data_IF_970263390176
#
_entry.id   IF_970263390176
#
_cell.length_a   1.000
_cell.length_b   1.000
_cell.length_c   1.000
_cell.angle_alpha   90.00
_cell.angle_beta   90.00
_cell.angle_gamma   90.00
#
_symmetry.space_group_name_H-M   'P 1'
#
loop_
_entity.id
_entity.type
_entity.pdbx_description
1 polymer ?
2 non-polymer ?
3 water ?
#
# COMPACT_ATOMS: atom_id res chain seq x y z
N UNK A 37 13.45 -8.82 14.38
CA UNK A 37 11.97 -9.05 14.21
C UNK A 37 11.47 -9.13 12.74
N UNK A 38 11.18 -10.36 12.30
CA UNK A 38 10.70 -10.59 10.93
C UNK A 38 9.25 -10.20 10.82
N UNK A 39 8.43 -10.71 11.74
CA UNK A 39 6.99 -10.43 11.71
C UNK A 39 6.80 -9.02 12.28
N UNK A 40 6.03 -8.22 11.58
CA UNK A 40 5.69 -6.86 11.99
C UNK A 40 4.17 -6.78 12.08
N UNK A 41 3.69 -5.75 12.76
CA UNK A 41 2.28 -5.65 13.13
C UNK A 41 1.44 -5.12 11.98
N UNK A 42 0.20 -5.57 11.88
CA UNK A 42 -0.81 -4.92 11.04
C UNK A 42 -1.04 -3.51 11.64
N UNK A 43 -1.16 -2.48 10.79
CA UNK A 43 -1.35 -1.14 11.35
C UNK A 43 -2.62 -0.99 12.22
N UNK A 44 -3.64 -1.78 11.94
CA UNK A 44 -4.84 -1.88 12.78
C UNK A 44 -4.60 -2.07 14.24
N UNK A 45 -3.62 -2.90 14.60
CA UNK A 45 -3.37 -3.10 16.03
C UNK A 45 -2.68 -1.92 16.69
N UNK A 46 -1.89 -1.14 15.93
CA UNK A 46 -1.32 0.10 16.45
C UNK A 46 -2.41 1.15 16.66
N UNK A 47 -3.34 1.21 15.71
CA UNK A 47 -4.47 2.13 15.80
C UNK A 47 -5.32 1.79 17.04
N UNK A 48 -5.62 0.51 17.18
CA UNK A 48 -6.42 0.01 18.32
C UNK A 48 -5.86 0.45 19.64
N UNK A 49 -4.53 0.39 19.80
CA UNK A 49 -3.89 0.82 21.06
C UNK A 49 -4.03 2.31 21.28
N UNK A 50 -3.86 3.10 20.24
CA UNK A 50 -4.03 4.56 20.32
C UNK A 50 -5.47 4.92 20.71
N UNK A 51 -6.44 4.26 20.07
CA UNK A 51 -7.84 4.47 20.42
C UNK A 51 -8.13 4.11 21.89
N UNK A 52 -7.60 2.98 22.36
CA UNK A 52 -7.70 2.60 23.76
C UNK A 52 -7.13 3.66 24.71
N UNK A 53 -5.96 4.20 24.38
CA UNK A 53 -5.33 5.21 25.19
C UNK A 53 -6.09 6.52 25.25
N UNK A 54 -6.84 6.81 24.19
CA UNK A 54 -7.60 8.06 24.12
C UNK A 54 -9.04 7.92 24.60
N UNK A 55 -9.48 6.70 24.90
CA UNK A 55 -10.87 6.45 25.29
C UNK A 55 -11.86 6.65 24.15
N UNK A 56 -11.44 6.33 22.93
CA UNK A 56 -12.23 6.54 21.71
C UNK A 56 -12.67 5.18 21.20
N UNK A 57 -13.98 4.97 21.08
CA UNK A 57 -14.51 3.68 20.63
C UNK A 57 -14.29 3.52 19.12
N UNK A 58 -14.31 2.27 18.65
CA UNK A 58 -14.22 2.01 17.22
C UNK A 58 -15.29 2.78 16.41
N UNK A 59 -16.50 2.78 16.94
CA UNK A 59 -17.61 3.47 16.31
C UNK A 59 -17.38 4.97 16.23
N UNK A 60 -16.90 5.56 17.31
CA UNK A 60 -16.67 7.00 17.33
C UNK A 60 -15.54 7.35 16.35
N UNK A 61 -14.50 6.54 16.31
CA UNK A 61 -13.39 6.75 15.35
C UNK A 61 -13.90 6.67 13.90
N UNK A 62 -14.76 5.69 13.62
CA UNK A 62 -15.32 5.52 12.29
C UNK A 62 -16.15 6.74 11.89
N UNK A 63 -16.97 7.24 12.82
CA UNK A 63 -17.77 8.42 12.53
C UNK A 63 -16.93 9.66 12.33
N UNK A 64 -15.84 9.79 13.07
CA UNK A 64 -14.90 10.90 12.85
C UNK A 64 -14.25 10.85 11.47
N UNK A 65 -13.75 9.69 11.06
CA UNK A 65 -13.06 9.58 9.75
C UNK A 65 -13.99 9.40 8.56
N UNK A 66 -15.24 9.12 8.81
CA UNK A 66 -16.28 9.07 7.75
C UNK A 66 -16.44 7.71 7.07
N UNK A 67 -16.22 6.63 7.80
CA UNK A 67 -16.40 5.25 7.26
C UNK A 67 -17.33 4.49 8.23
N UNK A 68 -17.70 3.26 7.89
CA UNK A 68 -18.63 2.50 8.69
C UNK A 68 -17.88 1.95 9.90
N UNK A 69 -18.59 1.80 11.02
CA UNK A 69 -18.00 1.07 12.14
C UNK A 69 -17.54 -0.38 11.78
N UNK A 70 -18.27 -1.05 10.88
CA UNK A 70 -17.88 -2.38 10.39
C UNK A 70 -16.48 -2.35 9.74
N UNK A 71 -16.21 -1.32 8.93
CA UNK A 71 -14.90 -1.18 8.30
C UNK A 71 -13.82 -1.04 9.37
N UNK A 72 -14.05 -0.17 10.35
CA UNK A 72 -13.08 0.05 11.40
C UNK A 72 -12.85 -1.24 12.20
N UNK A 73 -13.94 -1.94 12.53
CA UNK A 73 -13.85 -3.18 13.31
C UNK A 73 -12.93 -4.21 12.62
N UNK A 74 -13.12 -4.39 11.32
CA UNK A 74 -12.29 -5.30 10.52
C UNK A 74 -10.83 -4.81 10.45
N UNK A 75 -10.63 -3.50 10.29
CA UNK A 75 -9.28 -2.94 10.24
C UNK A 75 -8.54 -3.20 11.56
N UNK A 76 -9.19 -2.89 12.69
CA UNK A 76 -8.57 -3.04 14.03
C UNK A 76 -8.22 -4.51 14.33
N UNK A 77 -9.04 -5.44 13.84
CA UNK A 77 -8.79 -6.86 13.97
C UNK A 77 -7.73 -7.39 12.98
N UNK A 78 -7.23 -6.55 12.07
CA UNK A 78 -6.29 -7.00 11.03
C UNK A 78 -6.91 -7.92 9.99
N UNK A 79 -8.23 -7.80 9.78
CA UNK A 79 -8.94 -8.63 8.84
C UNK A 79 -9.16 -7.94 7.49
N UNK A 80 -8.76 -6.67 7.37
CA UNK A 80 -8.88 -5.95 6.10
C UNK A 80 -7.74 -4.95 6.02
N UNK A 81 -7.37 -4.59 4.79
CA UNK A 81 -6.21 -3.72 4.55
C UNK A 81 -6.54 -2.21 4.75
N UNK A 82 -5.51 -1.50 5.18
CA UNK A 82 -5.50 -0.06 5.22
C UNK A 82 -5.20 0.39 3.78
N UNK A 83 -6.26 0.79 3.10
CA UNK A 83 -6.22 1.16 1.67
C UNK A 83 -5.77 2.63 1.48
N UNK A 84 -5.50 3.03 0.23
CA UNK A 84 -5.12 4.44 0.01
C UNK A 84 -6.18 5.47 0.53
N UNK A 85 -7.46 5.22 0.27
CA UNK A 85 -8.54 6.09 0.80
C UNK A 85 -8.57 6.11 2.32
N UNK A 86 -8.41 4.93 2.92
CA UNK A 86 -8.38 4.88 4.40
C UNK A 86 -7.20 5.63 4.97
N UNK A 87 -6.04 5.54 4.29
CA UNK A 87 -4.84 6.21 4.76
C UNK A 87 -4.98 7.74 4.82
N UNK A 88 -5.73 8.29 3.87
CA UNK A 88 -5.99 9.71 3.87
C UNK A 88 -6.84 10.11 5.08
N UNK A 89 -7.88 9.32 5.33
CA UNK A 89 -8.82 9.64 6.37
C UNK A 89 -8.15 9.41 7.74
N UNK A 90 -7.36 8.35 7.85
CA UNK A 90 -6.70 8.04 9.09
C UNK A 90 -5.60 9.05 9.44
N UNK A 91 -4.85 9.50 8.44
CA UNK A 91 -3.84 10.55 8.68
C UNK A 91 -4.49 11.88 9.21
N UNK A 92 -5.69 12.17 8.72
CA UNK A 92 -6.42 13.32 9.19
C UNK A 92 -6.83 13.19 10.66
N UNK A 93 -7.03 11.97 11.15
CA UNK A 93 -7.42 11.74 12.55
C UNK A 93 -6.26 11.47 13.50
N UNK A 94 -5.29 10.69 13.04
CA UNK A 94 -4.19 10.21 13.89
C UNK A 94 -2.81 10.82 13.56
N UNK A 95 -2.78 11.71 12.56
CA UNK A 95 -1.57 12.44 12.19
C UNK A 95 -0.66 11.66 11.25
N UNK A 96 0.56 12.19 11.10
CA UNK A 96 1.54 11.78 10.10
C UNK A 96 0.97 12.01 8.66
N UNK A 97 1.46 11.26 7.69
CA UNK A 97 1.03 11.41 6.29
C UNK A 97 0.28 10.17 5.87
N UNK A 98 -0.57 10.27 4.82
CA UNK A 98 -1.17 9.03 4.24
C UNK A 98 -0.10 8.01 3.84
N UNK A 99 1.01 8.50 3.30
CA UNK A 99 2.11 7.64 2.87
C UNK A 99 2.66 6.77 4.03
N UNK A 100 2.76 7.35 5.23
CA UNK A 100 3.18 6.60 6.42
C UNK A 100 2.29 5.38 6.70
N UNK A 101 0.97 5.59 6.75
CA UNK A 101 0.01 4.52 7.05
C UNK A 101 0.04 3.45 5.96
N UNK A 102 0.16 3.87 4.70
CA UNK A 102 0.26 2.93 3.62
C UNK A 102 1.52 2.09 3.68
N UNK A 103 2.60 2.73 4.10
CA UNK A 103 3.89 2.07 4.24
C UNK A 103 3.78 0.98 5.29
N UNK A 104 3.11 1.26 6.40
CA UNK A 104 2.93 0.25 7.46
C UNK A 104 2.16 -0.96 6.92
N UNK A 105 1.11 -0.72 6.12
CA UNK A 105 0.32 -1.80 5.55
C UNK A 105 1.15 -2.65 4.58
N UNK A 106 1.93 -1.98 3.72
CA UNK A 106 2.78 -2.67 2.73
C UNK A 106 3.80 -3.55 3.42
N UNK A 107 4.42 -3.00 4.45
CA UNK A 107 5.40 -3.73 5.24
C UNK A 107 4.80 -4.99 5.87
N UNK A 108 3.59 -4.85 6.44
CA UNK A 108 2.86 -5.98 6.98
C UNK A 108 2.59 -7.06 5.91
N UNK A 109 2.07 -6.63 4.75
CA UNK A 109 1.72 -7.55 3.68
C UNK A 109 2.94 -8.32 3.15
N UNK A 110 4.08 -7.63 3.00
CA UNK A 110 5.28 -8.34 2.56
C UNK A 110 5.70 -9.46 3.53
N UNK A 111 5.73 -9.12 4.81
CA UNK A 111 6.20 -10.08 5.82
C UNK A 111 5.19 -11.21 5.98
N UNK A 112 3.91 -10.92 5.74
CA UNK A 112 2.88 -11.99 5.80
C UNK A 112 3.03 -13.02 4.70
N UNK A 113 3.69 -12.67 3.60
CA UNK A 113 3.92 -13.63 2.52
C UNK A 113 4.91 -14.76 2.92
N UNK A 114 5.72 -14.50 3.95
CA UNK A 114 6.66 -15.46 4.55
C UNK A 114 7.58 -16.06 3.45
N UNK A 115 7.50 -17.38 3.27
CA UNK A 115 8.27 -18.15 2.27
C UNK A 115 7.53 -18.35 0.97
N UNK A 116 6.42 -17.66 0.73
CA UNK A 116 5.62 -17.99 -0.44
C UNK A 116 6.31 -17.77 -1.80
N UNK A 117 7.22 -16.81 -1.89
CA UNK A 117 7.81 -16.43 -3.17
C UNK A 117 9.25 -16.88 -3.29
N UNK A 118 9.50 -17.94 -4.05
CA UNK A 118 10.87 -18.41 -4.30
C UNK A 118 11.46 -17.51 -5.37
N UNK A 119 12.48 -16.72 -5.02
CA UNK A 119 13.09 -15.86 -6.00
C UNK A 119 14.37 -16.45 -6.57
N UNK A 120 14.80 -17.62 -6.10
CA UNK A 120 16.09 -18.14 -6.49
C UNK A 120 16.19 -18.45 -8.01
N UNK A 121 15.08 -18.78 -8.65
CA UNK A 121 15.10 -19.07 -10.09
C UNK A 121 14.88 -17.86 -10.98
N UNK A 122 14.68 -16.68 -10.40
CA UNK A 122 14.35 -15.48 -11.17
C UNK A 122 15.69 -14.84 -11.56
N UNK A 123 15.86 -14.64 -12.85
CA UNK A 123 17.08 -14.05 -13.39
C UNK A 123 16.97 -12.54 -13.22
N UNK A 124 18.06 -11.94 -12.74
CA UNK A 124 18.17 -10.52 -12.61
C UNK A 124 18.40 -9.87 -13.99
N UNK A 125 17.42 -9.14 -14.47
CA UNK A 125 17.54 -8.40 -15.74
C UNK A 125 18.04 -7.01 -15.46
N UNK A 126 17.67 -6.44 -14.31
CA UNK A 126 18.06 -5.07 -13.93
C UNK A 126 19.37 -5.06 -13.17
N UNK A 127 19.47 -4.14 -12.25
CA UNK A 127 20.71 -3.92 -11.48
C UNK A 127 20.30 -4.04 -10.03
N UNK A 128 21.13 -4.66 -9.19
CA UNK A 128 20.79 -4.94 -7.77
C UNK A 128 22.01 -4.93 -6.87
N UNK B 40 2.57 11.46 -12.88
CA UNK B 40 2.62 10.19 -12.08
C UNK B 40 2.06 9.02 -12.91
N UNK B 41 2.96 8.23 -13.46
CA UNK B 41 2.63 7.06 -14.24
C UNK B 41 2.30 5.88 -13.29
N UNK B 42 1.44 4.98 -13.74
CA UNK B 42 1.27 3.66 -13.14
C UNK B 42 2.61 2.92 -13.24
N UNK B 43 3.01 2.21 -12.19
CA UNK B 43 4.30 1.53 -12.23
C UNK B 43 4.42 0.47 -13.35
N UNK B 44 3.31 -0.11 -13.78
CA UNK B 44 3.30 -0.97 -14.96
C UNK B 44 3.86 -0.32 -16.21
N UNK B 45 3.57 0.96 -16.41
CA UNK B 45 4.11 1.61 -17.60
C UNK B 45 5.60 1.96 -17.45
N UNK B 46 6.07 2.12 -16.23
CA UNK B 46 7.52 2.27 -15.97
C UNK B 46 8.26 0.95 -16.26
N UNK B 47 7.66 -0.15 -15.84
CA UNK B 47 8.19 -1.48 -16.09
C UNK B 47 8.23 -1.72 -17.59
N UNK B 48 7.13 -1.42 -18.29
CA UNK B 48 7.07 -1.57 -19.75
C UNK B 48 8.22 -0.90 -20.45
N UNK B 49 8.58 0.31 -20.04
CA UNK B 49 9.72 1.04 -20.65
C UNK B 49 11.05 0.34 -20.39
N UNK B 50 11.24 -0.13 -19.15
CA UNK B 50 12.43 -0.90 -18.79
C UNK B 50 12.54 -2.19 -19.62
N UNK B 51 11.44 -2.92 -19.75
CA UNK B 51 11.41 -4.14 -20.57
C UNK B 51 11.75 -3.83 -22.02
N UNK B 52 11.15 -2.77 -22.57
CA UNK B 52 11.51 -2.30 -23.92
C UNK B 52 13.03 -2.03 -24.09
N UNK B 53 13.63 -1.36 -23.13
CA UNK B 53 15.05 -1.06 -23.17
C UNK B 53 15.95 -2.30 -23.10
N UNK B 54 15.46 -3.34 -22.45
CA UNK B 54 16.18 -4.59 -22.32
C UNK B 54 15.88 -5.61 -23.43
N UNK B 55 14.92 -5.32 -24.29
CA UNK B 55 14.48 -6.23 -25.35
C UNK B 55 13.76 -7.47 -24.84
N UNK B 56 12.99 -7.32 -23.77
CA UNK B 56 12.29 -8.42 -23.10
C UNK B 56 10.80 -8.27 -23.32
N UNK B 57 10.15 -9.32 -23.84
CA UNK B 57 8.68 -9.30 -24.00
C UNK B 57 7.98 -9.49 -22.63
N UNK B 58 6.73 -9.04 -22.54
CA UNK B 58 5.91 -9.29 -21.36
C UNK B 58 5.81 -10.79 -21.03
N UNK B 59 5.63 -11.62 -22.05
CA UNK B 59 5.55 -13.06 -21.84
C UNK B 59 6.83 -13.66 -21.26
N UNK B 60 7.98 -13.19 -21.75
CA UNK B 60 9.23 -13.68 -21.24
C UNK B 60 9.45 -13.22 -19.80
N UNK B 61 9.12 -11.97 -19.52
CA UNK B 61 9.17 -11.45 -18.15
C UNK B 61 8.26 -12.22 -17.18
N UNK B 62 7.07 -12.55 -17.62
CA UNK B 62 6.13 -13.35 -16.80
C UNK B 62 6.72 -14.74 -16.46
N UNK B 63 7.31 -15.39 -17.45
CA UNK B 63 7.92 -16.70 -17.24
C UNK B 63 9.13 -16.58 -16.28
N UNK B 64 9.92 -15.52 -16.41
CA UNK B 64 11.03 -15.31 -15.52
C UNK B 64 10.56 -15.10 -14.04
N UNK B 65 9.56 -14.26 -13.82
CA UNK B 65 9.11 -13.95 -12.46
C UNK B 65 8.13 -14.96 -11.87
N UNK B 66 7.59 -15.86 -12.71
CA UNK B 66 6.76 -16.95 -12.23
C UNK B 66 5.27 -16.61 -12.09
N UNK B 67 4.76 -15.70 -12.92
CA UNK B 67 3.29 -15.46 -12.95
C UNK B 67 2.79 -15.63 -14.37
N UNK B 68 1.48 -15.52 -14.57
CA UNK B 68 0.92 -15.72 -15.90
C UNK B 68 1.22 -14.55 -16.79
N UNK B 69 1.37 -14.81 -18.10
CA UNK B 69 1.45 -13.70 -19.03
C UNK B 69 0.23 -12.72 -18.96
N UNK B 70 -0.97 -13.25 -18.69
CA UNK B 70 -2.18 -12.42 -18.49
C UNK B 70 -2.00 -11.42 -17.36
N UNK B 71 -1.42 -11.87 -16.24
CA UNK B 71 -1.17 -10.96 -15.13
C UNK B 71 -0.22 -9.86 -15.55
N UNK B 72 0.88 -10.22 -16.21
CA UNK B 72 1.86 -9.22 -16.63
C UNK B 72 1.24 -8.24 -17.63
N UNK B 73 0.45 -8.77 -18.55
CA UNK B 73 -0.19 -7.95 -19.59
C UNK B 73 -1.06 -6.85 -18.96
N UNK B 74 -1.87 -7.24 -17.97
CA UNK B 74 -2.73 -6.31 -17.23
C UNK B 74 -1.90 -5.30 -16.43
N UNK B 75 -0.82 -5.76 -15.81
CA UNK B 75 0.07 -4.85 -15.04
C UNK B 75 0.66 -3.79 -15.99
N UNK B 76 1.25 -4.23 -17.09
CA UNK B 76 1.92 -3.33 -18.06
C UNK B 76 0.94 -2.30 -18.67
N UNK B 77 -0.31 -2.70 -18.86
CA UNK B 77 -1.37 -1.80 -19.32
C UNK B 77 -1.94 -0.89 -18.22
N UNK B 78 -1.48 -1.02 -16.98
CA UNK B 78 -2.04 -0.25 -15.85
C UNK B 78 -3.46 -0.62 -15.49
N UNK B 79 -3.88 -1.85 -15.80
CA UNK B 79 -5.23 -2.31 -15.53
C UNK B 79 -5.32 -3.09 -14.22
N UNK B 80 -4.19 -3.34 -13.57
CA UNK B 80 -4.18 -4.03 -12.28
C UNK B 80 -3.03 -3.50 -11.44
N UNK B 81 -3.15 -3.60 -10.13
CA UNK B 81 -2.15 -3.02 -9.21
C UNK B 81 -0.90 -3.91 -9.04
N UNK B 82 0.22 -3.23 -8.77
CA UNK B 82 1.45 -3.86 -8.37
C UNK B 82 1.28 -4.23 -6.87
N UNK B 83 1.03 -5.51 -6.64
CA UNK B 83 0.72 -6.05 -5.32
C UNK B 83 2.00 -6.41 -4.55
N UNK B 84 1.84 -6.69 -3.23
CA UNK B 84 3.01 -7.11 -2.46
C UNK B 84 3.74 -8.35 -3.00
N UNK B 85 2.99 -9.40 -3.37
CA UNK B 85 3.65 -10.60 -3.97
C UNK B 85 4.33 -10.27 -5.29
N UNK B 86 3.69 -9.47 -6.11
CA UNK B 86 4.32 -9.08 -7.39
C UNK B 86 5.59 -8.27 -7.14
N UNK B 87 5.60 -7.41 -6.12
CA UNK B 87 6.74 -6.56 -5.84
C UNK B 87 7.99 -7.36 -5.44
N UNK B 88 7.78 -8.49 -4.77
CA UNK B 88 8.88 -9.36 -4.43
C UNK B 88 9.50 -9.97 -5.70
N UNK B 89 8.64 -10.42 -6.59
CA UNK B 89 9.08 -11.06 -7.83
C UNK B 89 9.75 -10.03 -8.73
N UNK B 90 9.14 -8.84 -8.81
CA UNK B 90 9.63 -7.80 -9.67
C UNK B 90 11.00 -7.26 -9.19
N UNK B 91 11.16 -7.12 -7.89
CA UNK B 91 12.45 -6.70 -7.32
C UNK B 91 13.57 -7.70 -7.63
N UNK B 92 13.23 -8.99 -7.62
CA UNK B 92 14.17 -10.04 -8.01
C UNK B 92 14.62 -9.92 -9.45
N UNK B 93 13.74 -9.44 -10.34
CA UNK B 93 14.04 -9.37 -11.77
C UNK B 93 14.61 -8.02 -12.21
N UNK B 94 14.13 -6.94 -11.62
CA UNK B 94 14.48 -5.58 -12.02
C UNK B 94 15.40 -4.84 -11.02
N UNK B 95 15.60 -5.43 -9.85
CA UNK B 95 16.38 -4.82 -8.78
C UNK B 95 15.58 -3.89 -7.88
N UNK B 96 16.33 -3.26 -6.97
CA UNK B 96 15.81 -2.47 -5.86
C UNK B 96 15.08 -3.41 -4.87
N UNK B 97 14.19 -2.84 -4.05
CA UNK B 97 13.54 -3.57 -2.98
C UNK B 97 12.05 -3.74 -3.34
N UNK B 98 11.39 -4.75 -2.77
CA UNK B 98 9.93 -4.83 -2.92
C UNK B 98 9.23 -3.52 -2.49
N UNK B 99 9.72 -2.92 -1.40
CA UNK B 99 9.14 -1.69 -0.90
C UNK B 99 9.18 -0.55 -1.94
N UNK B 100 10.25 -0.45 -2.71
CA UNK B 100 10.32 0.53 -3.79
C UNK B 100 9.17 0.42 -4.81
N UNK B 101 8.95 -0.78 -5.31
CA UNK B 101 7.87 -1.03 -6.31
C UNK B 101 6.48 -0.75 -5.70
N UNK B 102 6.31 -1.11 -4.44
CA UNK B 102 5.08 -0.82 -3.74
C UNK B 102 4.89 0.68 -3.55
N UNK B 103 5.96 1.41 -3.34
CA UNK B 103 5.89 2.85 -3.17
C UNK B 103 5.47 3.50 -4.48
N UNK B 104 5.96 3.00 -5.61
CA UNK B 104 5.52 3.55 -6.91
C UNK B 104 3.99 3.36 -7.06
N UNK B 105 3.49 2.20 -6.67
CA UNK B 105 2.05 1.93 -6.74
C UNK B 105 1.25 2.84 -5.80
N UNK B 106 1.75 3.01 -4.59
CA UNK B 106 1.11 3.90 -3.57
C UNK B 106 1.05 5.30 -4.03
N UNK B 107 2.15 5.78 -4.60
CA UNK B 107 2.20 7.13 -5.18
C UNK B 107 1.14 7.32 -6.25
N UNK B 108 1.02 6.35 -7.14
CA UNK B 108 0.01 6.38 -8.19
C UNK B 108 -1.43 6.44 -7.59
N UNK B 109 -1.69 5.55 -6.62
CA UNK B 109 -3.01 5.48 -5.99
C UNK B 109 -3.37 6.77 -5.25
N UNK B 110 -2.41 7.30 -4.52
CA UNK B 110 -2.66 8.51 -3.75
C UNK B 110 -2.81 9.71 -4.66
N UNK B 111 -2.10 9.78 -5.79
CA UNK B 111 -2.27 10.89 -6.72
C UNK B 111 -3.72 10.90 -7.27
N UNK B 112 -4.35 9.75 -7.41
CA UNK B 112 -5.75 9.74 -7.86
C UNK B 112 -6.71 10.26 -6.80
N UNK B 113 -6.31 10.28 -5.53
CA UNK B 113 -7.20 10.54 -4.36
C UNK B 113 -6.89 11.76 -3.43
N UNK B 114 -5.62 12.12 -3.20
CA UNK B 114 -5.30 13.19 -2.24
C UNK B 114 -5.97 14.57 -2.56
N UNK B 115 -6.26 14.82 -3.85
CA UNK B 115 -7.04 15.98 -4.32
C UNK B 115 -8.56 15.80 -4.28
N UNK B 116 -9.05 14.62 -3.87
CA UNK B 116 -10.45 14.18 -4.02
C UNK B 116 -11.21 14.10 -2.70
N UNK B 117 -10.60 13.50 -1.70
CA UNK B 117 -11.23 13.30 -0.39
C UNK B 117 -11.19 14.53 0.54
N UNK B 118 -12.37 14.98 0.94
CA UNK B 118 -12.49 16.11 1.87
C UNK B 118 -12.22 15.62 3.28
N UNK B 119 -11.15 16.08 3.89
CA UNK B 119 -10.83 15.74 5.28
C UNK B 119 -11.25 16.86 6.24
N UNK B 120 -11.87 17.93 5.75
CA UNK B 120 -12.05 19.12 6.59
C UNK B 120 -12.94 18.87 7.82
N UNK B 121 -13.83 17.89 7.77
CA UNK B 121 -14.64 17.55 8.97
C UNK B 121 -13.99 16.64 10.02
N UNK B 122 -12.81 16.12 9.72
CA UNK B 122 -12.18 15.09 10.53
C UNK B 122 -11.35 15.78 11.62
N UNK B 123 -11.58 15.43 12.86
CA UNK B 123 -10.79 16.00 13.97
C UNK B 123 -9.46 15.26 14.08
N UNK B 124 -8.36 16.00 14.16
CA UNK B 124 -7.07 15.39 14.44
C UNK B 124 -6.96 15.28 15.97
N UNK B 125 -7.04 14.08 16.50
CA UNK B 125 -7.18 13.90 17.96
C UNK B 125 -5.97 14.50 18.70
N UNK B 126 -6.27 15.21 19.77
CA UNK B 126 -5.25 15.87 20.59
C UNK B 126 -4.83 17.26 20.13
N UNK B 127 -5.20 17.67 18.91
CA UNK B 127 -4.88 19.01 18.46
C UNK B 127 -5.81 19.99 19.14
N UNK B 128 -5.44 21.26 19.07
CA UNK B 128 -6.30 22.35 19.55
C UNK B 128 -7.58 22.40 18.76
N UNK B 129 -8.72 22.69 19.41
CA UNK B 129 -9.98 22.89 18.68
C UNK B 129 -9.80 23.87 17.51
N UNK B 130 -10.52 23.61 16.42
CA UNK B 130 -10.44 24.50 15.25
C UNK B 130 -11.14 25.81 15.61
N UNK B 131 -10.59 26.93 15.15
CA UNK B 131 -11.27 28.21 15.21
C UNK B 131 -11.33 28.86 13.80
N UNK B 132 -12.49 28.72 13.17
CA UNK B 132 -12.82 29.44 11.92
C UNK B 132 -12.85 30.96 12.20
N UNK B 133 -12.24 31.78 11.34
CA UNK B 133 -12.20 33.26 11.54
C UNK B 133 -13.60 33.89 11.40
#
# INVERSE_FOLDING_TARGET
MGSSHHHHHHSSGLVPRGSHMASMTGGQQMGRGSMRQFKVSHPGEMIARDLEDMGVSGRRFAHNIGVTPATVSRLLAGKTALTPSLSIRIAAALGSTPEFWLRLQSNYDLRQLENQIDTSGIVLYGESNEQQQNAQEH
MGSSHHHHHHSSGLVPRGSHMASMTGGQQMGRGSMRQFKVSHPGEMIARDLEDMGVSGRRFAHNIGVTPATVSRLLAGKTALTPSLSIRIAAALGSTPEFWLRLQSNYDLRQLENQIDTSGIVLYGESNEQQQNAQEH
#
